data_IF_180293474939
#
_entry.id   IF_180293474939
#
_cell.length_a   1.000
_cell.length_b   1.000
_cell.length_c   1.000
_cell.angle_alpha   90.00
_cell.angle_beta   90.00
_cell.angle_gamma   90.00
#
_symmetry.space_group_name_H-M   'P 1'
#
loop_
_entity.id
_entity.type
_entity.pdbx_description
1 polymer ?
#
# COMPACT_ATOMS: atom_id res chain seq x y z
N UNK A 1 -0.69 7.55 23.16
CA UNK A 1 -1.40 8.62 23.25
C UNK A 1 -1.19 8.56 21.43
N UNK A 2 -0.08 9.57 21.06
CA UNK A 2 -0.28 10.03 20.25
C UNK A 2 -0.45 9.72 18.68
N UNK A 3 0.30 8.02 18.25
CA UNK A 3 0.21 7.52 17.09
C UNK A 3 -1.41 6.92 16.47
N UNK A 4 -2.12 7.40 17.47
CA UNK A 4 -3.33 6.59 17.73
C UNK A 4 -4.83 7.45 17.95
N UNK A 5 -4.21 8.73 18.58
CA UNK A 5 -5.34 9.72 19.06
C UNK A 5 -6.05 9.46 20.46
N UNK A 6 -5.28 8.62 20.94
CA UNK A 6 -5.90 8.13 21.98
C UNK A 6 -5.45 8.82 23.70
N UNK A 7 -6.45 9.64 24.35
CA UNK A 7 -6.06 10.20 25.81
C UNK A 7 -6.21 9.09 26.44
N UNK A 8 -5.70 9.60 27.57
CA UNK A 8 -5.45 8.72 28.84
C UNK A 8 -5.62 9.37 30.18
N UNK A 9 -6.76 9.06 30.58
CA UNK A 9 -7.48 9.61 31.80
C UNK A 9 -6.69 9.41 33.12
N UNK A 10 -5.82 10.22 33.91
CA UNK A 10 -5.24 10.19 35.01
C UNK A 10 -3.17 10.06 34.90
N UNK A 11 -3.38 10.13 33.26
CA UNK A 11 -1.63 10.31 33.04
C UNK A 11 -1.16 11.33 33.29
N UNK A 12 -0.35 11.70 33.96
CA UNK A 12 0.24 13.30 34.66
C UNK A 12 1.22 14.12 33.53
N UNK A 13 1.45 13.58 32.98
CA UNK A 13 2.32 14.36 31.67
C UNK A 13 2.30 13.64 30.10
N UNK A 14 1.29 13.67 29.20
CA UNK A 14 1.14 12.89 28.04
C UNK A 14 2.21 13.94 26.63
N UNK A 15 3.40 13.68 27.02
CA UNK A 15 4.20 14.21 25.89
C UNK A 15 4.58 13.39 24.60
N UNK A 16 4.93 14.23 23.49
CA UNK A 16 5.31 13.30 22.38
C UNK A 16 6.56 12.63 22.53
N UNK A 17 6.83 10.91 22.07
CA UNK A 17 8.07 10.27 22.74
C UNK A 17 8.00 10.48 21.24
N UNK A 18 8.03 9.92 20.08
CA UNK A 18 8.16 9.36 18.95
C UNK A 18 8.04 10.23 17.67
N UNK A 19 7.23 11.19 17.97
CA UNK A 19 6.53 12.53 16.66
C UNK A 19 7.56 13.44 16.99
N UNK A 20 8.23 13.90 16.01
CA UNK A 20 8.25 15.71 16.17
C UNK A 20 7.22 16.64 16.52
N UNK A 21 7.64 17.66 17.10
CA UNK A 21 7.22 19.02 17.81
C UNK A 21 5.76 19.53 17.00
N UNK A 22 6.48 19.46 15.79
CA UNK A 22 5.56 20.15 14.72
C UNK A 22 4.40 18.96 14.16
N UNK A 23 4.51 17.86 14.09
CA UNK A 23 3.94 16.53 13.64
C UNK A 23 2.41 16.63 13.62
N UNK A 24 1.42 16.81 12.65
CA UNK A 24 0.06 17.05 12.47
C UNK A 24 -0.40 15.31 12.37
N UNK A 25 -1.70 14.87 13.24
CA UNK A 25 -1.72 13.79 12.67
C UNK A 25 -1.58 12.49 13.65
N UNK A 26 -1.86 10.88 13.23
CA UNK A 26 -1.84 9.96 13.75
C UNK A 26 -1.55 8.93 13.26
N UNK A 27 -0.42 8.80 12.63
CA UNK A 27 -0.32 7.69 11.44
C UNK A 27 -0.26 6.93 11.18
N UNK A 28 -1.09 5.84 12.98
CA UNK A 28 -1.35 4.20 12.77
C UNK A 28 -2.86 4.26 12.86
N UNK A 29 -3.21 5.56 12.65
CA UNK A 29 -5.08 5.27 12.20
C UNK A 29 -5.13 4.70 10.91
N UNK A 30 -6.31 3.87 10.73
CA UNK A 30 -6.69 3.59 9.83
C UNK A 30 -7.33 4.57 8.82
N UNK A 31 -8.01 5.71 9.00
CA UNK A 31 -8.21 6.87 8.27
C UNK A 31 -6.67 7.54 7.78
N UNK A 32 -5.93 7.87 8.47
CA UNK A 32 -4.25 8.05 7.93
C UNK A 32 -3.86 7.86 6.46
N UNK A 33 -3.83 9.01 5.95
CA UNK A 33 -3.54 8.98 4.25
C UNK A 33 -1.65 8.04 4.52
N UNK A 34 -1.92 6.95 3.76
CA UNK A 34 -0.51 6.67 3.54
C UNK A 34 -0.07 6.80 2.30
N UNK A 35 1.00 6.76 1.61
CA UNK A 35 1.86 6.74 0.69
C UNK A 35 1.74 5.23 0.02
N UNK A 36 1.72 4.12 0.92
CA UNK A 36 1.88 2.84 0.66
C UNK A 36 0.14 2.61 0.15
N UNK A 37 -0.58 2.97 0.35
CA UNK A 37 -1.97 2.95 0.31
C UNK A 37 -2.69 3.63 -1.15
N UNK A 38 -1.59 4.13 -1.71
CA UNK A 38 -1.65 5.20 -3.38
C UNK A 38 -1.55 3.88 -4.80
N UNK A 39 -2.52 3.51 -4.61
CA UNK A 39 -2.24 2.44 -5.87
C UNK A 39 -1.59 3.29 -6.79
N UNK A 40 -0.30 2.83 -7.23
CA UNK A 40 0.15 2.70 -8.42
C UNK A 40 -0.19 2.14 -9.53
N UNK A 41 -0.50 3.11 -10.90
CA UNK A 41 -1.22 1.74 -11.96
C UNK A 41 -0.13 1.11 -12.34
N UNK A 42 -0.02 -0.62 -12.57
CA UNK A 42 1.00 -1.33 -13.13
C UNK A 42 0.98 -0.50 -14.53
N UNK A 43 2.73 -0.82 -14.91
CA UNK A 43 2.83 -0.03 -15.86
C UNK A 43 2.51 -0.27 -17.70
N UNK A 44 1.63 -1.06 -17.49
CA UNK A 44 1.07 -1.79 -18.44
C UNK A 44 1.79 -2.52 -19.66
N UNK A 45 3.04 -3.41 -19.11
CA UNK A 45 3.92 -4.16 -20.34
C UNK A 45 3.61 -6.18 -19.25
N UNK A 46 2.92 -6.35 -19.13
CA UNK A 46 2.96 -7.38 -18.66
C UNK A 46 3.19 -8.36 -19.64
N UNK A 47 4.64 -8.76 -20.07
CA UNK A 47 5.31 -9.65 -20.73
C UNK A 47 4.27 -11.14 -20.98
N UNK A 48 3.29 -11.17 -21.18
CA UNK A 48 2.58 -12.37 -21.41
C UNK A 48 3.07 -13.00 -22.35
N UNK A 49 3.85 -13.82 -21.87
CA UNK A 49 4.80 -15.07 -23.25
C UNK A 49 3.65 -16.13 -23.45
N UNK A 50 3.52 -15.95 -24.93
CA UNK A 50 2.74 -16.77 -25.24
C UNK A 50 3.36 -18.16 -24.96
N UNK A 51 2.34 -18.77 -24.09
CA UNK A 51 2.44 -20.74 -24.04
C UNK A 51 3.22 -21.06 -24.50
N UNK A 52 4.59 -21.76 -24.72
CA UNK A 52 4.67 -22.56 -25.52
C UNK A 52 4.02 -23.94 -25.94
N UNK A 53 3.25 -23.95 -27.00
CA UNK A 53 2.55 -25.45 -27.52
C UNK A 53 1.28 -24.84 -28.67
N UNK A 54 1.08 -24.00 -28.57
CA UNK A 54 0.08 -23.53 -29.52
C UNK A 54 0.11 -23.75 -30.95
N UNK A 55 0.51 -24.85 -31.45
CA UNK A 55 0.83 -24.71 -32.57
C UNK A 55 -0.41 -24.95 -33.89
N UNK A 56 -0.98 -24.33 -34.12
CA UNK A 56 -2.14 -25.08 -35.12
C UNK A 56 -1.45 -25.83 -36.40
N UNK A 57 -2.31 -26.69 -36.14
CA UNK A 57 -1.90 -27.71 -37.10
C UNK A 57 -2.90 -27.40 -38.24
N UNK A 58 -2.20 -26.81 -39.05
CA UNK A 58 -2.93 -26.47 -40.81
C UNK A 58 -2.50 -28.07 -41.72
N UNK A 59 -3.18 -28.82 -41.18
CA UNK A 59 -3.25 -30.04 -42.19
C UNK A 59 -3.36 -29.85 -43.80
N UNK A 60 -2.44 -30.01 -44.64
CA UNK A 60 -2.18 -30.57 -45.84
C UNK A 60 -3.47 -30.45 -46.53
N UNK A 61 -4.11 -29.95 -48.33
CA UNK A 61 -4.90 -30.81 -48.55
C UNK A 61 -3.81 -31.12 -49.87
N UNK A 62 -3.86 -32.60 -50.38
CA UNK A 62 -3.38 -32.44 -51.84
C UNK A 62 -4.18 -32.59 -52.67
#
# INVERSE_FOLDING_TARGET
>A
AEMFGITFTGHPDPRKLYLPSHFEGHPLRKDFPLLSRLVKPWPGISDAEKIPGQQGGRGRAR
#
